data_IF_857534497177
#
_entry.id   IF_857534497177
#
_cell.length_a   1.000
_cell.length_b   1.000
_cell.length_c   1.000
_cell.angle_alpha   90.00
_cell.angle_beta   90.00
_cell.angle_gamma   90.00
#
_symmetry.space_group_name_H-M   'P 1'
#
loop_
_entity.id
_entity.type
_entity.pdbx_description
1 polymer ?
#
# COMPACT_ATOMS: atom_id res chain seq x y z
N UNK A 1 -0.57 -12.58 3.17
CA UNK A 1 -1.41 -12.04 3.05
C UNK A 1 -2.21 -13.52 3.67
N UNK A 2 -3.44 -13.03 4.88
CA UNK A 2 -3.45 -14.27 6.12
C UNK A 2 -5.40 -13.47 6.45
N UNK A 3 -6.01 -14.26 6.28
CA UNK A 3 -7.50 -13.96 6.62
C UNK A 3 -8.10 -12.46 5.91
N UNK A 4 -7.60 -11.99 5.06
CA UNK A 4 -7.57 -10.94 4.26
C UNK A 4 -9.37 -10.54 3.79
N UNK A 5 -9.64 -9.51 3.93
CA UNK A 5 -11.14 -9.17 3.77
C UNK A 5 -11.47 -7.92 2.98
N UNK A 6 -10.23 -7.10 2.97
CA UNK A 6 -10.27 -5.79 2.22
C UNK A 6 -9.97 -5.95 1.10
N UNK A 7 -11.57 -6.20 0.54
CA UNK A 7 -11.65 -6.15 -1.49
C UNK A 7 -11.20 -4.51 -1.37
N UNK A 8 -11.84 -3.46 -1.58
CA UNK A 8 -11.77 -2.11 -1.61
C UNK A 8 -10.56 -1.93 -1.96
N UNK A 9 -9.47 -1.79 -0.82
CA UNK A 9 -8.15 -1.16 -0.67
C UNK A 9 -7.14 -1.83 -1.47
N UNK A 10 -7.39 -3.60 -1.36
CA UNK A 10 -6.72 -4.41 -2.54
C UNK A 10 -6.86 -3.57 -3.93
N UNK A 11 -8.32 -4.09 -4.43
CA UNK A 11 -8.48 -3.18 -5.60
C UNK A 11 -7.57 -1.49 -5.76
N UNK A 12 -7.64 -0.84 -5.06
CA UNK A 12 -7.33 0.37 -4.66
C UNK A 12 -5.82 0.40 -4.94
N UNK A 13 -5.35 -0.56 -4.30
CA UNK A 13 -3.53 -0.47 -3.86
C UNK A 13 -3.04 -1.06 -5.66
N UNK A 14 -3.91 -2.30 -6.11
CA UNK A 14 -3.14 -2.73 -7.47
C UNK A 14 -3.25 -1.86 -8.43
N UNK A 15 -4.35 -0.88 -8.51
CA UNK A 15 -4.57 -0.18 -9.66
C UNK A 15 -3.68 1.00 -9.19
N UNK A 16 -3.20 1.65 -8.15
CA UNK A 16 -1.96 2.56 -8.06
C UNK A 16 -0.71 2.39 -8.12
N UNK A 17 -0.54 0.43 -7.72
CA UNK A 17 0.85 0.13 -8.41
C UNK A 17 1.09 0.17 -9.64
N UNK A 18 0.31 -0.12 -10.12
CA UNK A 18 0.11 -0.14 -11.86
C UNK A 18 0.25 1.61 -12.42
N UNK A 19 -0.18 2.52 -12.10
CA UNK A 19 -0.40 3.74 -12.50
C UNK A 19 1.11 4.09 -11.79
N UNK A 20 1.65 3.54 -10.64
CA UNK A 20 3.09 4.22 -9.92
C UNK A 20 4.30 3.63 -11.09
N UNK A 21 3.76 2.55 -12.02
CA UNK A 21 4.36 2.04 -12.82
C UNK A 21 4.94 0.65 -12.51
N UNK A 22 4.74 0.40 -11.38
CA UNK A 22 4.86 -1.43 -11.64
C UNK A 22 4.55 -2.37 -12.01
N UNK A 23 5.47 -3.05 -12.34
CA UNK A 23 5.13 -4.27 -13.17
C UNK A 23 4.49 -5.64 -13.33
N UNK A 24 4.96 -5.85 -11.95
CA UNK A 24 4.39 -6.95 -11.43
C UNK A 24 4.09 -7.01 -9.73
N UNK A 25 3.44 -7.45 -8.95
CA UNK A 25 2.84 -7.64 -7.49
C UNK A 25 2.91 -9.45 -7.52
N UNK A 26 3.50 -9.70 -6.18
CA UNK A 26 3.95 -11.07 -5.70
C UNK A 26 3.12 -11.34 -4.35
N UNK A 27 1.85 -11.85 -4.00
CA UNK A 27 1.29 -12.04 -3.26
C UNK A 27 2.06 -13.45 -2.44
N UNK A 28 2.36 -13.43 -1.37
CA UNK A 28 2.42 -14.28 -0.54
C UNK A 28 1.42 -15.06 0.27
N UNK A 29 -0.07 -15.58 0.08
CA UNK A 29 -1.07 -16.09 0.62
C UNK A 29 -1.26 -17.09 1.17
N UNK A 30 -1.50 -16.82 2.76
CA UNK A 30 -1.67 -18.35 3.60
C UNK A 30 -3.56 -18.12 3.28
N UNK A 31 -4.39 -17.41 3.36
CA UNK A 31 -6.02 -17.60 3.38
C UNK A 31 -6.20 -16.14 2.86
N UNK A 32 -7.67 -15.76 2.58
CA UNK A 32 -7.99 -14.69 2.23
C UNK A 32 -9.89 -15.23 2.20
N UNK A 33 -10.72 -14.28 2.21
CA UNK A 33 -11.99 -14.33 1.64
C UNK A 33 -12.14 -14.92 0.07
N UNK A 34 -13.44 -15.37 -0.26
CA UNK A 34 -13.52 -15.69 -1.68
C UNK A 34 -13.54 -14.27 -2.30
N UNK A 35 -13.88 -13.47 -1.85
CA UNK A 35 -13.91 -12.04 -3.01
C UNK A 35 -12.37 -11.72 -3.04
N UNK A 36 -11.63 -11.79 -2.10
CA UNK A 36 -10.68 -11.61 -1.85
C UNK A 36 -9.48 -12.22 -3.23
N UNK A 37 -10.18 -13.83 -2.74
CA UNK A 37 -9.42 -14.61 -4.31
C UNK A 37 -9.91 -14.37 -5.91
N UNK A 38 -11.16 -13.76 -5.80
CA UNK A 38 -11.43 -13.60 -7.26
C UNK A 38 -10.91 -12.57 -7.64
N UNK A 39 -10.59 -11.25 -6.94
CA UNK A 39 -9.66 -10.29 -7.52
C UNK A 39 -8.32 -10.68 -7.62
N UNK A 40 -7.80 -11.74 -6.78
CA UNK A 40 -6.51 -12.29 -7.15
C UNK A 40 -6.50 -13.26 -8.47
N UNK A 41 -7.22 -13.68 -8.73
CA UNK A 41 -7.40 -14.54 -9.91
C UNK A 41 -7.34 -13.83 -11.19
N UNK A 42 -8.42 -12.44 -11.05
CA UNK A 42 -8.41 -11.52 -12.15
C UNK A 42 -7.16 -11.00 -12.85
N UNK A 43 -6.02 -10.48 -11.24
CA UNK A 43 -5.67 -9.41 -11.33
C UNK A 43 -3.88 -10.99 -12.03
N UNK A 44 -3.86 -11.79 -11.69
CA UNK A 44 -3.58 -13.21 -11.89
C UNK A 44 -3.68 -13.60 -13.61
N UNK A 45 -4.54 -13.90 -13.84
CA UNK A 45 -5.02 -13.95 -15.06
C UNK A 45 -4.70 -12.69 -16.48
N UNK A 46 -4.94 -11.49 -15.65
CA UNK A 46 -3.96 -10.40 -16.37
C UNK A 46 -2.54 -10.40 -16.51
N UNK A 47 -1.86 -11.36 -15.65
CA UNK A 47 -0.27 -11.67 -15.77
C UNK A 47 -0.08 -10.24 -14.56
N UNK A 48 -0.26 -9.47 -14.13
CA UNK A 48 0.06 -8.59 -12.82
C UNK A 48 0.52 -9.26 -11.54
N UNK A 49 -0.52 -9.94 -11.24
CA UNK A 49 -0.26 -10.44 -9.74
C UNK A 49 0.55 -12.02 -9.86
N UNK A 50 1.39 -12.33 -8.94
CA UNK A 50 1.56 -13.93 -9.21
C UNK A 50 1.50 -13.89 -7.47
N UNK A 51 0.55 -14.98 -7.39
CA UNK A 51 -0.17 -15.35 -6.07
C UNK A 51 0.68 -16.61 -5.56
N UNK A 52 2.08 -16.41 -4.83
CA UNK A 52 2.83 -17.57 -3.86
C UNK A 52 2.03 -18.07 -2.75
N UNK A 53 1.73 -19.24 -3.27
CA UNK A 53 0.73 -20.37 -1.75
C UNK A 53 1.65 -20.23 -0.56
N UNK A 54 1.42 -19.38 0.34
CA UNK A 54 2.49 -19.25 2.01
C UNK A 54 1.75 -19.91 2.80
N UNK A 55 1.86 -21.62 2.69
CA UNK A 55 1.18 -22.80 3.76
C UNK A 55 2.27 -23.39 4.61
N UNK A 56 3.11 -22.54 5.28
CA UNK A 56 4.18 -22.53 6.84
C UNK A 56 3.31 -23.58 7.48
N UNK A 57 2.34 -22.85 8.24
CA UNK A 57 1.35 -23.45 8.75
C UNK A 57 0.88 -25.01 9.26
N UNK A 58 0.97 -25.64 7.77
CA UNK A 58 1.24 -27.43 7.75
C UNK A 58 2.40 -27.70 8.15
N UNK A 59 3.29 -27.18 8.07
CA UNK A 59 4.89 -27.58 8.77
C UNK A 59 5.27 -26.83 10.33
N UNK A 60 4.97 -25.85 10.44
CA UNK A 60 5.13 -25.00 11.94
C UNK A 60 4.38 -24.42 12.28
N UNK A 61 4.30 -24.30 14.00
CA UNK A 61 3.32 -23.50 14.35
C UNK A 61 3.58 -22.32 14.05
N UNK A 62 2.92 -21.64 13.61
CA UNK A 62 3.08 -19.92 13.10
C UNK A 62 2.55 -19.18 13.93
N UNK A 63 3.20 -18.24 14.61
CA UNK A 63 3.16 -17.13 15.25
C UNK A 63 1.88 -16.21 14.53
N UNK A 64 0.97 -15.88 15.40
CA UNK A 64 -0.33 -15.35 14.41
C UNK A 64 -0.15 -13.28 14.99
N UNK A 65 0.56 -13.21 16.31
CA UNK A 65 1.15 -11.62 16.93
C UNK A 65 2.28 -11.30 16.53
N UNK A 66 2.50 -9.82 16.37
CA UNK A 66 4.10 -9.94 16.15
C UNK A 66 4.83 -9.86 17.28
N UNK A 67 4.43 -9.63 18.96
CA UNK A 67 4.93 -10.10 20.01
C UNK A 67 4.97 -11.92 20.27
N UNK A 68 5.96 -12.06 20.64
CA UNK A 68 5.73 -13.22 21.56
C UNK A 68 4.51 -14.13 22.69
N UNK A 69 4.51 -13.30 23.82
CA UNK A 69 3.76 -13.19 24.55
C UNK A 69 2.32 -13.50 24.31
N UNK A 70 1.74 -12.61 22.79
CA UNK A 70 0.68 -12.16 22.08
C UNK A 70 0.40 -13.51 20.92
N UNK A 71 1.79 -14.19 21.02
CA UNK A 71 1.58 -15.33 19.75
C UNK A 71 2.46 -16.20 19.87
N UNK A 72 2.86 -17.21 20.65
CA UNK A 72 4.00 -17.73 20.71
C UNK A 72 4.24 -18.99 19.13
N UNK A 73 4.91 -18.91 18.58
CA UNK A 73 5.25 -20.18 17.86
C UNK A 73 6.89 -20.09 17.44
N UNK A 74 6.89 -21.23 16.52
CA UNK A 74 8.47 -21.57 15.90
C UNK A 74 8.90 -20.53 14.64
N UNK A 75 7.88 -20.14 14.18
CA UNK A 75 8.18 -18.97 13.38
C UNK A 75 7.04 -17.52 13.63
N UNK A 76 8.03 -16.20 13.33
CA UNK A 76 8.10 -14.90 14.16
C UNK A 76 6.26 -14.37 12.99
N UNK A 77 5.06 -13.96 13.54
CA UNK A 77 4.68 -13.16 12.64
C UNK A 77 3.94 -14.27 11.14
N UNK A 78 3.72 -15.30 11.16
CA UNK A 78 3.15 -15.75 10.10
C UNK A 78 4.13 -15.80 8.83
N UNK A 79 5.38 -16.35 9.34
CA UNK A 79 6.34 -16.03 8.36
C UNK A 79 6.70 -14.95 7.54
N UNK A 80 6.78 -13.61 7.79
CA UNK A 80 6.54 -12.62 7.29
C UNK A 80 8.39 -12.41 6.38
N UNK A 81 9.10 -12.56 7.73
CA UNK A 81 10.66 -12.12 7.21
C UNK A 81 10.79 -13.42 6.26
N UNK A 82 10.25 -14.69 6.36
CA UNK A 82 10.92 -15.66 5.11
C UNK A 82 10.27 -15.50 3.69
N UNK A 83 9.17 -14.88 3.86
CA UNK A 83 8.40 -14.30 2.75
C UNK A 83 9.24 -13.13 1.67
N UNK A 84 9.21 -11.80 2.49
CA UNK A 84 10.14 -11.06 2.14
C UNK A 84 11.69 -11.16 1.79
N UNK A 85 12.25 -12.54 2.37
CA UNK A 85 13.40 -13.15 1.68
C UNK A 85 13.45 -14.04 0.74
N UNK A 86 12.31 -14.68 0.26
CA UNK A 86 12.04 -15.72 -0.82
C UNK A 86 11.72 -14.28 -1.86
N UNK A 87 10.83 -13.50 -1.64
CA UNK A 87 10.53 -12.38 -2.78
C UNK A 87 11.58 -11.59 -3.15
N UNK A 88 13.15 -11.18 -2.42
CA UNK A 88 13.44 -10.19 -2.96
C UNK A 88 14.49 -11.36 -3.48
N UNK A 89 15.06 -12.52 -2.86
CA UNK A 89 15.96 -13.79 -4.06
C UNK A 89 15.29 -14.07 -5.18
N UNK A 90 14.07 -14.53 -5.08
CA UNK A 90 13.40 -14.67 -6.43
C UNK A 90 13.41 -14.60 -7.50
N UNK A 91 13.26 -12.65 -6.99
CA UNK A 91 13.48 -11.84 -7.99
C UNK A 91 14.55 -11.48 -8.32
N UNK A 92 15.66 -11.79 -7.78
CA UNK A 92 17.00 -11.05 -7.56
C UNK A 92 17.32 -10.56 -8.99
N UNK A 93 17.22 -11.11 -9.69
CA UNK A 93 17.93 -11.46 -11.45
C UNK A 93 16.69 -11.13 -12.56
N UNK A 94 15.43 -11.00 -12.09
CA UNK A 94 14.59 -10.45 -12.80
C UNK A 94 14.14 -9.10 -12.90
N UNK A 95 14.16 -8.64 -11.54
CA UNK A 95 14.09 -6.91 -11.27
C UNK A 95 14.85 -6.18 -10.72
N UNK A 96 14.70 -4.33 -11.60
CA UNK A 96 15.80 -3.87 -11.11
C UNK A 96 15.56 -3.25 -9.68
N UNK A 97 14.45 -3.38 -9.52
CA UNK A 97 13.82 -2.86 -8.21
C UNK A 97 12.63 -3.46 -7.34
N UNK A 98 12.49 -3.94 -6.27
CA UNK A 98 11.49 -4.20 -5.33
C UNK A 98 11.54 -3.41 -4.38
N UNK A 99 10.18 -3.19 -4.26
CA UNK A 99 9.06 -2.76 -3.30
C UNK A 99 9.15 -3.59 -1.67
N UNK A 100 9.20 -3.37 -0.68
CA UNK A 100 9.12 -3.97 0.30
C UNK A 100 7.68 -3.48 1.02
N UNK A 101 6.06 -3.96 0.99
CA UNK A 101 5.20 -3.17 1.48
C UNK A 101 4.01 -4.14 1.65
N UNK A 102 3.26 -3.34 2.59
CA UNK A 102 2.41 -3.71 3.19
C UNK A 102 0.91 -3.17 2.07
N UNK A 103 -0.06 -3.85 2.07
CA UNK A 103 -1.29 -4.09 0.91
C UNK A 103 -2.08 -2.42 0.77
N UNK A 104 -1.89 -2.05 2.34
CA UNK A 104 -2.73 -1.53 2.95
C UNK A 104 -1.43 0.27 2.98
N UNK A 105 -0.62 0.30 2.58
CA UNK A 105 0.72 1.16 2.66
C UNK A 105 1.03 1.59 0.91
N UNK A 106 0.86 2.50 0.29
CA UNK A 106 1.33 3.80 -0.65
C UNK A 106 2.74 4.24 -0.74
N UNK A 107 3.54 3.79 -1.79
CA UNK A 107 4.88 4.76 -1.31
C UNK A 107 4.57 5.83 -2.91
N UNK A 108 4.28 7.07 -2.05
CA UNK A 108 3.99 7.99 -3.57
C UNK A 108 4.42 9.14 -3.38
N UNK A 109 5.22 9.37 -4.82
CA UNK A 109 6.16 10.71 -5.13
C UNK A 109 5.53 12.22 -4.75
N UNK A 110 5.79 12.60 -4.72
CA UNK A 110 5.31 14.10 -3.94
C UNK A 110 5.27 15.24 -5.39
N UNK A 111 6.52 15.21 -6.32
CA UNK A 111 6.62 15.88 -7.32
C UNK A 111 6.42 15.16 -8.56
N UNK A 112 6.34 14.61 -8.88
CA UNK A 112 6.22 13.15 -9.97
C UNK A 112 5.11 11.89 -10.20
N UNK A 113 4.86 11.63 -11.22
CA UNK A 113 3.15 10.73 -11.05
C UNK A 113 3.65 9.42 -11.27
N UNK A 114 5.12 8.55 -11.15
CA UNK A 114 5.45 7.25 -10.88
C UNK A 114 6.54 6.99 -10.14
N UNK A 115 6.97 6.11 -10.23
CA UNK A 115 7.96 5.17 -9.73
C UNK A 115 9.26 4.88 -10.70
N UNK A 116 8.93 5.09 -12.01
CA UNK A 116 9.38 5.33 -12.84
C UNK A 116 10.61 7.13 -13.49
N UNK A 117 9.69 7.84 -13.06
CA UNK A 117 9.79 8.84 -12.55
C UNK A 117 10.94 9.23 -11.38
N UNK A 118 10.54 8.69 -9.80
CA UNK A 118 11.08 8.97 -8.99
C UNK A 118 12.41 8.09 -9.04
N UNK A 119 12.39 6.85 -9.42
CA UNK A 119 13.90 5.95 -9.12
C UNK A 119 15.08 6.94 -9.67
N UNK A 120 15.08 7.11 -10.37
CA UNK A 120 16.05 7.82 -11.03
C UNK A 120 16.45 9.31 -10.62
N UNK A 121 15.64 10.07 -9.88
CA UNK A 121 15.86 11.56 -9.07
C UNK A 121 16.61 10.41 -7.77
N UNK A 122 16.08 9.32 -6.56
CA UNK A 122 16.53 9.19 -6.02
C UNK A 122 18.08 8.57 -6.36
N UNK A 123 18.50 8.07 -7.33
CA UNK A 123 19.77 7.21 -7.89
C UNK A 123 20.70 8.59 -7.89
N UNK A 124 19.92 9.58 -8.50
CA UNK A 124 20.65 10.99 -8.58
C UNK A 124 21.15 11.42 -7.37
N UNK A 125 20.11 11.05 -6.19
CA UNK A 125 20.31 12.37 -5.24
C UNK A 125 20.80 11.63 -3.86
N UNK A 126 20.99 10.03 -4.10
CA UNK A 126 21.26 9.06 -2.98
C UNK A 126 22.45 8.13 -3.16
N UNK A 127 22.19 7.62 -4.60
CA UNK A 127 23.17 6.96 -4.94
C UNK A 127 22.74 5.78 -5.63
N UNK A 128 23.26 5.34 -6.81
CA UNK A 128 22.76 4.06 -7.18
C UNK A 128 22.79 2.98 -6.32
N UNK A 129 21.58 2.02 -6.61
CA UNK A 129 21.89 0.60 -5.97
C UNK A 129 21.67 0.75 -4.30
N UNK A 130 21.61 1.76 -3.56
CA UNK A 130 20.55 1.86 -2.66
C UNK A 130 19.65 1.28 -2.00
N UNK A 131 19.31 0.77 -0.75
CA UNK A 131 17.58 1.11 -0.21
C UNK A 131 17.22 2.44 0.29
N UNK A 132 15.83 2.68 -0.11
CA UNK A 132 15.28 3.97 -0.47
C UNK A 132 14.49 3.63 0.86
N UNK A 133 14.65 4.49 2.07
CA UNK A 133 13.65 4.07 3.57
C UNK A 133 12.59 4.60 3.09
N UNK A 134 11.05 4.84 3.53
CA UNK A 134 10.09 5.76 2.61
C UNK A 134 9.29 5.97 4.69
N UNK A 135 9.46 7.04 4.81
CA UNK A 135 8.64 7.56 6.06
C UNK A 135 7.21 7.32 6.16
N UNK A 136 7.08 6.48 7.11
CA UNK A 136 5.19 5.82 7.29
C UNK A 136 4.12 7.28 8.02
N UNK A 137 3.34 7.79 7.16
CA UNK A 137 2.47 8.73 7.42
C UNK A 137 0.75 7.90 7.48
N UNK A 138 0.51 8.25 8.66
CA UNK A 138 -0.79 7.72 9.20
C UNK A 138 -2.16 8.03 8.92
N UNK A 139 -2.90 7.58 7.81
CA UNK A 139 -4.10 7.88 7.19
C UNK A 139 -5.00 7.06 8.21
N UNK A 140 -5.55 8.05 9.17
CA UNK A 140 -6.74 6.90 10.36
C UNK A 140 -8.27 7.07 9.42
N UNK A 141 -8.16 5.56 9.12
CA UNK A 141 -9.66 5.01 8.45
C UNK A 141 -11.12 5.67 9.14
N UNK A 142 -11.09 6.23 10.49
CA UNK A 142 -11.98 6.62 11.54
C UNK A 142 -11.96 8.19 11.05
N UNK A 143 -11.61 8.98 10.07
CA UNK A 143 -11.53 10.84 9.83
C UNK A 143 -12.01 10.52 8.02
N UNK A 144 -12.67 11.04 7.46
CA UNK A 144 -13.27 11.34 6.11
C UNK A 144 -13.46 12.70 5.77
N UNK A 145 -12.63 14.00 6.66
CA UNK A 145 -12.82 14.96 6.37
C UNK A 145 -12.64 15.60 4.58
N UNK A 146 -13.32 16.72 3.94
CA UNK A 146 -13.03 16.88 2.66
C UNK A 146 -11.77 17.85 2.39
N UNK A 147 -11.46 17.59 1.39
CA UNK A 147 -10.27 18.68 1.05
C UNK A 147 -10.86 20.11 1.69
N UNK A 148 -9.73 21.34 2.25
CA UNK A 148 -9.61 22.40 2.46
C UNK A 148 -10.67 23.44 1.00
N UNK A 149 -11.38 23.91 1.32
CA UNK A 149 -12.22 24.76 0.83
C UNK A 149 -13.08 23.65 -0.83
N UNK A 150 -13.31 22.46 -0.53
CA UNK A 150 -14.39 22.03 -0.88
C UNK A 150 -16.19 22.40 -1.21
N UNK A 151 -16.55 21.98 -2.10
CA UNK A 151 -18.06 22.75 -2.33
C UNK A 151 -18.98 21.61 -1.42
N UNK A 152 -20.48 21.90 -1.32
CA UNK A 152 -20.90 20.90 -1.02
C UNK A 152 -21.02 19.36 -1.68
N UNK A 153 -21.34 18.67 -1.07
CA UNK A 153 -22.03 17.05 -1.87
C UNK A 153 -23.06 17.45 -2.45
N UNK A 154 -23.13 16.73 -3.71
CA UNK A 154 -24.45 16.35 -4.06
C UNK A 154 -25.08 15.29 -3.22
N UNK A 155 -26.26 15.33 -2.71
CA UNK A 155 -27.06 14.66 -1.81
C UNK A 155 -26.83 13.37 -1.77
N UNK A 156 -26.70 12.46 -2.31
CA UNK A 156 -26.04 10.80 -2.79
C UNK A 156 -24.73 10.73 -2.14
N UNK A 157 -24.06 11.91 -1.97
CA UNK A 157 -22.39 11.44 -1.38
C UNK A 157 -21.61 10.48 -2.19
N UNK A 158 -20.22 10.75 -1.93
CA UNK A 158 -19.37 10.29 -2.98
C UNK A 158 -18.72 8.95 -3.31
N UNK A 159 -18.93 8.54 -4.73
CA UNK A 159 -18.76 6.97 -4.70
C UNK A 159 -20.10 5.57 -4.30
N UNK A 160 -21.13 6.07 -4.20
CA UNK A 160 -22.31 5.09 -3.29
C UNK A 160 -21.80 3.81 -3.64
N UNK A 161 -21.67 3.27 -4.59
CA UNK A 161 -21.43 2.03 -5.04
C UNK A 161 -20.34 1.21 -3.99
N UNK A 162 -19.47 1.80 -4.12
CA UNK A 162 -18.25 1.54 -3.31
C UNK A 162 -18.73 1.05 -1.83
N UNK A 163 -19.50 1.68 -1.16
CA UNK A 163 -20.24 1.67 0.07
C UNK A 163 -20.21 -0.17 0.22
N UNK A 164 -21.27 -1.55 -0.55
CA UNK A 164 -21.47 -2.12 -0.57
C UNK A 164 -20.60 -3.12 -0.67
N UNK A 165 -18.79 -2.30 -1.16
CA UNK A 165 -17.93 -3.32 -1.13
C UNK A 165 -17.51 -3.58 0.30
N UNK A 166 -16.70 -4.51 0.63
CA UNK A 166 -15.76 -4.95 1.74
C UNK A 166 -14.49 -4.12 2.11
N UNK A 167 -14.04 -3.68 2.87
CA UNK A 167 -13.23 -2.64 2.60
C UNK A 167 -13.26 -1.28 2.98
N UNK A 168 -11.99 -0.54 3.21
CA UNK A 168 -11.59 0.94 3.06
C UNK A 168 -11.26 1.60 1.41
N UNK A 169 -11.94 2.75 1.22
CA UNK A 169 -11.68 3.89 0.45
C UNK A 169 -10.89 4.09 0.37
N UNK A 170 -9.38 4.29 0.09
CA UNK A 170 -8.05 5.10 0.33
C UNK A 170 -8.52 6.85 0.31
N UNK A 171 -9.57 6.94 -0.74
CA UNK A 171 -9.70 8.43 -1.56
C UNK A 171 -10.38 9.07 -0.26
N UNK A 172 -11.17 8.11 -0.02
CA UNK A 172 -11.76 9.02 1.08
C UNK A 172 -11.11 9.81 2.52
N UNK A 173 -9.74 9.15 3.20
CA UNK A 173 -8.76 9.62 3.78
C UNK A 173 -7.80 10.15 3.44
N UNK A 174 -8.02 11.11 3.27
CA UNK A 174 -6.71 13.05 2.96
C UNK A 174 -6.03 13.35 4.34
N UNK A 175 -6.14 12.79 5.54
CA UNK A 175 -5.69 13.45 6.65
C UNK A 175 -5.01 12.40 6.95
N UNK A 176 -3.47 13.01 7.40
CA UNK A 176 -2.43 11.92 7.62
C UNK A 176 -2.33 12.58 9.57
N UNK A 177 -1.94 12.03 10.22
CA UNK A 177 -1.56 11.87 11.97
C UNK A 177 0.19 12.98 11.92
N UNK A 178 0.17 13.73 12.65
CA UNK A 178 1.57 14.57 12.61
C UNK A 178 2.54 13.49 12.87
N UNK A 179 3.76 13.52 12.59
CA UNK A 179 4.92 12.57 12.39
C UNK A 179 5.71 13.00 14.38
N UNK A 180 5.67 12.47 15.22
CA UNK A 180 6.15 12.47 16.23
C UNK A 180 7.53 11.58 16.52
N UNK A 181 8.08 12.05 17.27
CA UNK A 181 9.73 11.22 17.67
C UNK A 181 9.29 9.66 17.41
N UNK A 182 8.58 9.43 18.10
CA UNK A 182 8.24 7.83 18.07
C UNK A 182 8.12 7.01 16.74
N UNK A 183 7.33 8.16 16.44
CA UNK A 183 6.65 7.35 14.67
C UNK A 183 7.72 7.38 13.54
N UNK A 184 8.30 8.42 13.61
CA UNK A 184 9.00 9.13 12.64
C UNK A 184 10.17 8.29 12.18
N UNK A 185 10.76 7.25 12.70
CA UNK A 185 11.62 5.83 12.04
C UNK A 185 10.84 4.76 12.20
N UNK A 186 10.02 4.36 12.67
CA UNK A 186 8.63 3.21 12.72
C UNK A 186 7.84 3.01 11.61
N UNK A 187 7.48 1.48 11.50
CA UNK A 187 6.49 1.21 10.36
C UNK A 187 7.01 1.60 9.22
N UNK A 188 8.50 2.31 8.80
CA UNK A 188 9.14 2.66 7.43
C UNK A 188 8.94 1.23 6.46
N UNK A 189 9.19 1.75 5.06
CA UNK A 189 9.11 0.45 4.26
C UNK A 189 10.18 1.11 2.80
N UNK A 190 9.98 0.20 2.16
CA UNK A 190 11.78 0.27 1.32
C UNK A 190 11.43 -0.16 -0.09
N UNK A 191 12.14 0.40 -1.19
CA UNK A 191 12.45 0.48 -2.54
C UNK A 191 13.85 -0.15 -2.27
N UNK A 192 13.91 -0.90 -3.32
CA UNK A 192 15.85 -1.56 -3.26
C UNK A 192 16.02 -2.31 -4.25
N UNK A 193 17.29 -2.27 -4.96
CA UNK A 193 17.38 -3.69 -5.95
C UNK A 193 18.00 -4.60 -5.22
N UNK A 194 17.21 -6.05 -5.31
CA UNK A 194 17.29 -6.48 -5.08
C UNK A 194 18.89 -7.52 -4.58
N UNK A 195 19.64 -6.93 -5.36
CA UNK A 195 21.04 -7.42 -5.70
C UNK A 195 21.58 -7.18 -4.25
N UNK A 196 21.94 -5.80 -3.74
CA UNK A 196 22.13 -4.54 -2.59
C UNK A 196 21.77 -5.86 -1.25
N UNK A 197 20.14 -6.47 -1.40
CA UNK A 197 19.94 -7.38 0.21
C UNK A 197 21.16 -8.25 0.41
N UNK A 198 21.34 -8.24 2.09
CA UNK A 198 21.59 -8.97 2.59
C UNK A 198 20.31 -9.79 3.61
N UNK A 199 19.78 -8.81 4.13
CA UNK A 199 18.73 -9.38 5.23
C UNK A 199 17.68 -8.48 5.20
N UNK A 200 16.49 -9.42 4.58
CA UNK A 200 15.34 -8.24 4.67
C UNK A 200 14.63 -8.17 6.16
N UNK A 201 14.08 -7.23 6.78
CA UNK A 201 12.90 -7.21 7.90
C UNK A 201 11.71 -6.69 7.40
N UNK A 202 10.91 -7.09 8.33
CA UNK A 202 9.35 -6.43 8.30
C UNK A 202 9.23 -4.77 7.68
N UNK A 203 10.10 -3.99 8.32
CA UNK A 203 9.94 -2.41 8.09
C UNK A 203 11.54 -2.09 6.64
N UNK A 204 12.79 -3.19 6.91
CA UNK A 204 13.92 -2.54 6.02
C UNK A 204 14.67 -3.71 6.03
N UNK A 205 16.19 -3.08 5.97
CA UNK A 205 16.87 -4.10 6.12
C UNK A 205 17.92 -4.29 7.03
N UNK A 206 18.65 -5.41 7.93
CA UNK A 206 19.17 -5.63 8.49
C UNK A 206 20.69 -5.03 7.74
N UNK A 207 21.28 -5.75 6.68
CA UNK A 207 22.05 -5.71 5.90
C UNK A 207 22.22 -5.21 4.64
N UNK A 208 22.59 -3.94 3.78
CA UNK A 208 22.71 -4.16 2.27
C UNK A 208 24.28 -3.64 1.73
N UNK A 209 24.26 -4.51 0.92
CA UNK A 209 25.86 -3.90 0.27
C UNK A 209 26.33 -2.15 0.15
N UNK A 210 25.06 -1.60 -0.04
CA UNK A 210 25.37 -0.04 -0.90
C UNK A 210 24.91 0.66 0.33
N UNK A 211 24.23 0.00 1.89
CA UNK A 211 23.76 0.97 2.70
C UNK A 211 22.16 1.34 2.43
N UNK A 212 21.08 2.10 3.10
CA UNK A 212 20.07 2.49 2.89
C UNK A 212 20.28 4.09 3.00
N UNK A 213 19.05 4.96 2.52
CA UNK A 213 19.00 6.22 2.50
C UNK A 213 17.53 6.53 3.00
N UNK A 214 17.41 7.09 3.67
CA UNK A 214 16.08 8.17 4.25
C UNK A 214 15.92 9.03 3.42
N UNK A 215 14.80 8.50 2.72
CA UNK A 215 14.12 9.72 1.38
C UNK A 215 13.45 10.89 2.08
N UNK A 216 13.36 12.20 1.71
CA UNK A 216 13.03 13.23 1.90
C UNK A 216 11.49 13.20 2.01
N UNK A 217 11.03 13.14 3.06
CA UNK A 217 9.37 13.74 2.83
C UNK A 217 8.78 13.98 1.99
N UNK A 218 9.50 15.21 1.40
CA UNK A 218 9.24 15.93 0.07
C UNK A 218 9.46 15.81 -1.22
N UNK A 219 10.43 14.69 -1.43
CA UNK A 219 10.54 13.97 -2.92
C UNK A 219 9.20 12.38 -2.91
N UNK A 220 9.24 11.62 -1.57
CA UNK A 220 8.39 10.82 -1.20
C UNK A 220 8.08 10.76 0.08
N UNK A 221 6.76 9.98 0.55
CA UNK A 221 6.39 9.10 1.58
C UNK A 221 5.37 8.42 1.41
N UNK A 222 5.53 7.27 2.51
CA UNK A 222 4.51 6.34 2.22
C UNK A 222 2.74 6.16 2.92
N UNK A 223 2.01 6.48 2.63
CA UNK A 223 0.30 6.66 2.75
C UNK A 223 0.27 5.15 3.29
N UNK A 224 -0.32 5.13 4.96
CA UNK A 224 -0.72 4.26 5.56
C UNK A 224 -1.88 4.32 5.89
N UNK A 225 -3.21 4.08 4.91
CA UNK A 225 -4.42 3.70 5.25
C UNK A 225 -4.52 2.86 6.19
N UNK A 226 -4.95 3.16 7.36
CA UNK A 226 -4.97 2.28 8.82
C UNK A 226 -5.74 2.81 9.95
N UNK A 227 -5.96 2.00 10.96
CA UNK A 227 -6.38 2.19 12.35
C UNK A 227 -5.44 3.47 12.90
N UNK A 228 -6.25 4.40 13.81
CA UNK A 228 -5.12 5.56 14.25
C UNK A 228 -3.99 5.12 14.74
N UNK A 229 -2.67 5.83 14.96
CA UNK A 229 -1.72 5.27 15.92
C UNK A 229 -1.77 6.24 17.32
N UNK A 230 -2.15 7.42 16.58
CA UNK A 230 -2.52 8.35 18.29
C UNK A 230 -4.04 8.52 18.44
N UNK A 231 -4.63 7.50 19.34
CA UNK A 231 -5.97 7.36 19.24
C UNK A 231 -6.70 8.65 20.20
N UNK A 232 -5.90 9.53 20.75
CA UNK A 232 -6.16 10.99 21.10
C UNK A 232 -6.37 11.95 20.45
N UNK A 233 -5.92 11.77 18.89
CA UNK A 233 -5.38 13.08 18.59
C UNK A 233 -7.22 13.46 17.82
N UNK A 234 -7.49 14.89 17.99
CA UNK A 234 -9.19 15.03 17.55
C UNK A 234 -8.40 15.72 15.60
N UNK A 235 -9.61 15.67 15.22
CA UNK A 235 -9.62 15.82 13.69
C UNK A 235 -8.90 16.99 12.98
N UNK A 236 -8.91 18.14 14.15
CA UNK A 236 -8.79 19.74 13.72
C UNK A 236 -6.89 19.16 13.79
N UNK A 237 -6.70 18.33 14.31
CA UNK A 237 -5.01 18.83 14.58
C UNK A 237 -4.42 17.69 13.36
N UNK A 238 -5.36 16.65 12.06
CA UNK A 238 -4.50 16.20 11.59
C UNK A 238 -4.29 17.24 10.49
N UNK A 239 -2.79 16.90 9.39
CA UNK A 239 -2.91 17.38 8.39
C UNK A 239 -2.79 17.09 7.27
N UNK A 240 -3.94 17.65 6.44
CA UNK A 240 -4.57 17.49 4.64
C UNK A 240 -2.91 17.30 4.22
N UNK A 241 -3.42 16.32 3.24
CA UNK A 241 -2.67 15.82 2.71
C UNK A 241 -3.51 14.82 1.28
N UNK A 242 -3.62 15.58 0.14
CA UNK A 242 -4.32 15.23 -1.21
C UNK A 242 -3.66 15.39 -2.30
N UNK A 243 -2.20 14.86 -2.13
CA UNK A 243 -1.62 14.05 -3.39
C UNK A 243 -2.18 12.75 -3.91
N UNK A 244 -2.88 12.43 -2.95
CA UNK A 244 -2.97 10.47 -3.88
C UNK A 244 -4.41 11.15 -4.82
N UNK A 245 -5.11 12.32 -4.60
CA UNK A 245 -6.33 12.56 -5.74
C UNK A 245 -6.08 13.08 -7.08
N UNK A 246 -4.33 13.63 -7.25
CA UNK A 246 -4.19 13.63 -8.43
C UNK A 246 -4.37 12.31 -9.23
N UNK A 247 -4.19 11.15 -8.94
CA UNK A 247 -4.64 9.56 -9.44
C UNK A 247 -5.92 9.78 -9.18
N UNK A 248 -6.62 10.73 -8.86
CA UNK A 248 -8.22 9.68 -9.04
C UNK A 248 -8.91 9.86 -10.03
N UNK A 249 -8.77 10.86 -10.82
CA UNK A 249 -8.98 10.65 -12.44
C UNK A 249 -9.05 9.34 -13.64
N UNK A 250 -7.80 8.66 -13.22
CA UNK A 250 -7.16 7.61 -13.53
C UNK A 250 -7.76 5.99 -13.05
N UNK A 251 -7.60 6.15 -11.36
CA UNK A 251 -7.59 5.42 -9.91
C UNK A 251 -9.11 4.62 -10.53
N UNK A 252 -10.30 5.73 -10.48
CA UNK A 252 -11.58 5.82 -10.03
C UNK A 252 -12.37 4.51 -10.89
N UNK A 253 -12.20 5.40 -12.33
CA UNK A 253 -12.21 4.47 -13.53
C UNK A 253 -12.04 3.21 -13.81
N UNK A 254 -10.88 2.91 -13.79
CA UNK A 254 -10.24 1.56 -13.83
C UNK A 254 -10.37 0.36 -12.59
N UNK A 255 -11.00 0.95 -10.99
CA UNK A 255 -11.26 0.37 -9.68
C UNK A 255 -12.76 -0.29 -9.77
N UNK A 256 -13.73 1.00 -11.11
CA UNK A 256 -14.94 0.32 -11.54
C UNK A 256 -14.52 -0.75 -12.10
N UNK A 257 -14.00 -0.72 -13.33
CA UNK A 257 -13.53 -1.52 -14.51
C UNK A 257 -13.62 -3.02 -13.76
N UNK A 258 -12.52 -2.88 -13.25
CA UNK A 258 -12.15 -4.41 -11.97
C UNK A 258 -13.12 -4.80 -11.27
N UNK A 259 -14.27 -4.14 -10.88
CA UNK A 259 -15.67 -4.55 -10.03
C UNK A 259 -16.53 -4.93 -10.63
N UNK A 260 -17.20 -4.33 -12.22
CA UNK A 260 -17.32 -5.27 -12.83
C UNK A 260 -17.06 -6.22 -13.65
N UNK A 261 -15.88 -6.33 -13.97
CA UNK A 261 -15.39 -7.63 -14.84
C UNK A 261 -15.21 -8.98 -13.63
N UNK A 262 -15.27 -8.21 -12.45
CA UNK A 262 -15.07 -9.54 -11.41
C UNK A 262 -16.21 -9.76 -10.66
N UNK A 263 -16.68 -9.07 -10.40
CA UNK A 263 -18.57 -9.86 -9.94
C UNK A 263 -19.19 -9.52 -10.64
N UNK A 264 -19.97 -9.30 -12.24
CA UNK A 264 -21.21 -9.82 -13.06
C UNK A 264 -21.83 -8.53 -12.50
N UNK A 265 -21.89 -7.36 -11.15
CA UNK A 265 -22.55 -6.82 -11.01
C UNK A 265 -23.02 -5.62 -11.87
N UNK A 266 -23.94 -5.31 -12.92
CA UNK A 266 -24.48 -4.12 -12.46
C UNK A 266 -24.62 -3.34 -11.70
N UNK A 267 -24.15 -2.34 -11.66
CA UNK A 267 -24.23 -0.75 -10.17
C UNK A 267 -22.96 -1.08 -9.41
N UNK A 268 -21.63 -1.52 -9.78
CA UNK A 268 -20.58 -0.75 -8.42
C UNK A 268 -20.03 -0.03 -9.57
N UNK A 269 -20.86 1.10 -9.41
CA UNK A 269 -20.25 2.64 -10.15
C UNK A 269 -19.68 3.81 -9.53
N UNK A 270 -19.04 3.92 -8.78
CA UNK A 270 -18.66 5.49 -8.66
C UNK A 270 -18.34 5.80 -9.86
N UNK A 271 -19.69 7.22 -10.21
CA UNK A 271 -19.72 8.24 -11.46
C UNK A 271 -19.02 9.37 -11.11
N UNK A 272 -18.32 9.78 -9.98
CA UNK A 272 -18.23 11.09 -9.88
C UNK A 272 -16.66 11.41 -9.39
N UNK A 273 -15.99 12.76 -10.05
CA UNK A 273 -14.91 12.83 -9.36
C UNK A 273 -15.05 13.60 -8.29
N UNK A 274 -15.72 13.04 -6.80
CA UNK A 274 -16.01 13.63 -5.81
C UNK A 274 -14.96 14.06 -5.23
N UNK A 275 -13.46 13.36 -5.21
CA UNK A 275 -12.53 14.15 -4.60
C UNK A 275 -11.14 14.99 -4.85
N UNK A 276 -11.62 15.13 -6.29
CA UNK A 276 -10.79 16.06 -7.47
C UNK A 276 -11.09 17.55 -7.01
N UNK A 277 -9.83 18.45 -6.49
CA UNK A 277 -10.07 19.68 -6.94
C UNK A 277 -10.81 20.08 -7.97
N UNK A 278 -11.18 21.35 -8.09
CA UNK A 278 -12.42 22.13 -9.08
C UNK A 278 -10.70 22.07 -10.34
N UNK A 279 -11.73 21.81 -11.25
CA UNK A 279 -10.70 22.64 -12.08
C UNK A 279 -10.53 23.99 -12.71
N UNK A 280 -8.76 24.32 -12.63
CA UNK A 280 -8.85 25.50 -12.65
C UNK A 280 -8.77 26.25 -14.06
#
# INVERSE_FOLDING_TARGET
MFDFTNVLQLVQSFEMLQLLGVNRVVVYKTSSSPETQRILDYYTNKGFVEVIPWSLSRFLNVSRGWLPEHGPGDIHYLGQIPALSDCVYRYMYQSRYVALHDMDELILPQSVNSWSELLPLLENRYGADKCYMFENNVFPITVTLRPPNSQPLPPQGCCPGWHNVSGVNILAHLYHEPIISETHYSNFKIIVNPRAVVIPTVHGLRGSQKGCSWVNRNIARMYHTRAPRQTQLTPDKLIYDGRLLSYSTRLTPNVNTVFTESFKTQEILCFENCFAPPAE
#
